data_IF_062459261683
#
_entry.id   IF_062459261683
#
_cell.length_a   1.000
_cell.length_b   1.000
_cell.length_c   1.000
_cell.angle_alpha   90.00
_cell.angle_beta   90.00
_cell.angle_gamma   90.00
#
_symmetry.space_group_name_H-M   'P 1'
#
loop_
_entity.id
_entity.type
_entity.pdbx_description
1 polymer ?
#
# COMPACT_ATOMS: atom_id res chain seq x y z
N UNK A 1 3.85 -4.36 -16.76
CA UNK A 1 3.96 -4.52 -18.04
C UNK A 1 4.41 -3.56 -18.81
N UNK A 2 3.41 -2.13 -18.87
CA UNK A 2 4.59 -0.86 -19.68
C UNK A 2 5.66 -1.01 -19.66
N UNK A 3 6.02 -0.81 -18.38
CA UNK A 3 7.91 -1.22 -17.85
C UNK A 3 8.71 -1.94 -17.96
N UNK A 4 8.10 -2.96 -18.37
CA UNK A 4 9.08 -4.24 -18.31
C UNK A 4 10.28 -4.31 -19.72
N UNK A 5 9.91 -3.56 -20.56
CA UNK A 5 11.04 -3.33 -21.64
C UNK A 5 12.71 -2.59 -20.99
N UNK A 6 11.93 -1.07 -20.10
CA UNK A 6 12.67 -0.55 -19.65
C UNK A 6 13.42 -1.00 -18.46
N UNK A 7 12.50 -1.82 -17.25
CA UNK A 7 13.38 -2.44 -16.12
C UNK A 7 14.35 -3.03 -16.54
N UNK A 8 13.82 -3.96 -17.94
CA UNK A 8 15.39 -4.95 -18.27
C UNK A 8 15.98 -4.38 -19.15
N UNK A 9 16.08 -3.69 -19.62
CA UNK A 9 17.22 -3.14 -20.45
C UNK A 9 18.07 -1.78 -19.82
N UNK A 10 17.72 -1.03 -18.94
CA UNK A 10 18.00 0.11 -18.22
C UNK A 10 18.30 -0.19 -17.20
N UNK A 11 17.91 -0.85 -15.96
CA UNK A 11 17.80 -1.20 -14.61
C UNK A 11 18.30 -2.65 -14.32
N UNK A 12 18.25 -3.71 -15.49
CA UNK A 12 18.49 -4.63 -15.39
C UNK A 12 18.09 -5.51 -14.51
N UNK A 13 16.57 -5.12 -14.72
CA UNK A 13 15.14 -5.69 -13.45
C UNK A 13 14.71 -6.48 -14.01
N UNK A 14 14.41 -8.21 -13.56
CA UNK A 14 13.10 -8.74 -14.14
C UNK A 14 12.22 -8.75 -13.06
N UNK A 15 11.01 -8.46 -13.21
CA UNK A 15 10.02 -8.72 -12.59
C UNK A 15 9.33 -9.99 -12.49
N UNK A 16 9.25 -10.90 -11.62
CA UNK A 16 8.07 -11.60 -11.71
C UNK A 16 7.07 -11.65 -10.58
N UNK A 17 5.61 -11.71 -11.55
CA UNK A 17 4.63 -11.83 -10.28
C UNK A 17 4.35 -13.50 -10.38
N UNK A 18 4.18 -13.39 -8.52
CA UNK A 18 3.96 -15.08 -8.67
C UNK A 18 2.82 -15.22 -7.86
N UNK A 19 1.82 -14.29 -7.30
CA UNK A 19 0.54 -14.03 -6.95
C UNK A 19 -0.20 -12.84 -7.41
N UNK A 20 -1.45 -13.18 -7.51
CA UNK A 20 -2.44 -12.28 -7.53
C UNK A 20 -3.75 -12.06 -6.67
N UNK A 21 -4.31 -11.29 -6.15
CA UNK A 21 -5.74 -11.73 -4.96
C UNK A 21 -6.36 -10.48 -5.69
N UNK A 22 -7.58 -10.87 -5.67
CA UNK A 22 -8.56 -10.07 -4.83
C UNK A 22 -9.81 -10.44 -3.85
N UNK A 23 -10.60 -9.69 -3.57
CA UNK A 23 -11.17 -10.23 -2.24
C UNK A 23 -12.10 -11.54 -2.20
N UNK A 24 -11.99 -12.18 -3.49
CA UNK A 24 -12.72 -13.55 -3.74
C UNK A 24 -11.95 -14.60 -4.26
N UNK A 25 -10.83 -13.88 -5.27
CA UNK A 25 -10.02 -15.08 -6.05
C UNK A 25 -8.59 -15.02 -6.23
N UNK A 26 -7.71 -15.71 -6.36
CA UNK A 26 -6.30 -15.58 -6.25
C UNK A 26 -6.03 -16.27 -7.39
N UNK A 27 -4.56 -16.37 -7.99
CA UNK A 27 -3.48 -17.06 -8.75
C UNK A 27 -2.28 -17.17 -8.33
N UNK A 28 -2.13 -18.51 -8.35
CA UNK A 28 -0.29 -18.45 -7.73
C UNK A 28 -0.19 -19.28 -8.55
N UNK A 29 1.27 -18.79 -8.84
CA UNK A 29 2.14 -19.49 -9.74
C UNK A 29 3.65 -19.51 -9.45
N UNK A 30 4.70 -20.90 -9.68
CA UNK A 30 5.38 -21.01 -9.44
C UNK A 30 6.71 -20.09 -10.12
N UNK A 31 6.58 -19.88 -11.11
CA UNK A 31 7.49 -19.25 -12.31
C UNK A 31 6.99 -17.71 -12.42
N UNK A 32 6.30 -17.67 -13.12
CA UNK A 32 5.06 -16.10 -13.26
C UNK A 32 3.92 -16.16 -13.98
N UNK A 33 2.96 -15.29 -13.72
CA UNK A 33 1.56 -14.72 -14.30
C UNK A 33 1.86 -14.04 -15.62
N UNK A 34 0.96 -14.51 -16.58
CA UNK A 34 1.43 -13.95 -17.66
C UNK A 34 0.59 -12.54 -17.49
N UNK A 35 1.02 -10.94 -17.37
CA UNK A 35 0.36 -9.73 -17.07
C UNK A 35 -0.52 -9.44 -18.51
N UNK A 36 -0.06 -10.14 -19.69
CA UNK A 36 -1.09 -9.41 -20.80
C UNK A 36 -2.52 -10.17 -20.39
N UNK A 37 -2.90 -10.92 -19.65
CA UNK A 37 -4.39 -12.50 -19.40
C UNK A 37 -4.51 -12.43 -17.90
N UNK A 38 -3.89 -11.59 -16.99
CA UNK A 38 -3.64 -12.00 -15.76
C UNK A 38 -5.25 -11.49 -15.63
N UNK A 39 -6.01 -10.43 -15.92
CA UNK A 39 -7.50 -10.61 -15.36
C UNK A 39 -8.42 -11.04 -15.29
N UNK A 40 -7.93 -11.64 -16.78
CA UNK A 40 -9.11 -12.89 -17.39
C UNK A 40 -8.87 -14.12 -16.28
N UNK A 41 -7.22 -14.34 -16.19
CA UNK A 41 -7.27 -15.42 -15.51
C UNK A 41 -7.81 -15.53 -14.16
N UNK A 42 -7.96 -13.85 -13.55
CA UNK A 42 -8.20 -14.32 -12.14
C UNK A 42 -9.82 -14.14 -12.18
N UNK A 43 -10.19 -13.35 -13.14
CA UNK A 43 -11.71 -13.54 -13.12
C UNK A 43 -12.31 -14.56 -13.47
N UNK A 44 -11.29 -15.63 -14.09
CA UNK A 44 -12.41 -17.16 -14.18
C UNK A 44 -11.33 -18.71 -12.90
N UNK A 45 -10.43 -17.77 -11.80
CA UNK A 45 -9.62 -18.25 -11.37
C UNK A 45 -10.81 -19.46 -10.61
N UNK A 46 -10.81 -20.95 -10.15
CA UNK A 46 -11.37 -21.46 -9.32
C UNK A 46 -10.78 -21.46 -7.80
N UNK A 47 -9.88 -20.73 -7.52
CA UNK A 47 -8.78 -20.55 -6.52
C UNK A 47 -9.72 -19.66 -5.59
N UNK A 48 -10.32 -19.27 -4.39
CA UNK A 48 -10.80 -18.69 -3.09
C UNK A 48 -9.88 -18.01 -2.66
N UNK A 49 -10.08 -16.91 -2.61
CA UNK A 49 -9.09 -15.75 -1.57
C UNK A 49 -8.90 -16.43 -0.17
N UNK A 50 -7.54 -17.01 0.30
CA UNK A 50 -7.30 -16.68 1.64
C UNK A 50 -5.90 -16.73 1.95
N UNK A 51 -5.39 -15.84 2.56
CA UNK A 51 -4.50 -15.03 3.07
C UNK A 51 -3.29 -16.07 3.51
N UNK A 52 -3.42 -17.25 4.00
CA UNK A 52 -2.40 -18.34 4.61
C UNK A 52 -2.09 -19.27 3.34
N UNK A 53 -2.40 -18.93 2.53
CA UNK A 53 -2.35 -19.88 1.27
C UNK A 53 -1.73 -19.15 0.22
N UNK A 54 -1.81 -17.77 0.60
CA UNK A 54 -1.23 -17.11 -0.64
C UNK A 54 0.22 -16.66 -0.01
N UNK A 55 0.58 -16.21 1.64
CA UNK A 55 1.44 -16.14 2.52
C UNK A 55 2.59 -17.53 2.07
N UNK A 56 1.95 -18.74 2.18
CA UNK A 56 2.53 -19.81 2.33
C UNK A 56 3.15 -20.07 1.04
N UNK A 57 2.47 -20.00 -0.32
CA UNK A 57 2.57 -19.85 -1.58
C UNK A 57 3.82 -19.65 -1.98
N UNK A 58 4.01 -17.94 -1.55
CA UNK A 58 5.12 -16.89 -1.46
C UNK A 58 6.50 -17.37 -1.32
N UNK A 59 6.01 -17.89 0.55
CA UNK A 59 7.27 -18.00 1.46
C UNK A 59 7.28 -19.28 0.93
N UNK A 60 7.07 -20.57 0.68
CA UNK A 60 7.90 -21.74 -0.63
C UNK A 60 8.64 -21.22 -0.99
N UNK A 61 8.35 -20.68 -2.31
CA UNK A 61 9.40 -20.19 -3.33
C UNK A 61 10.31 -19.71 -3.24
N UNK A 62 10.68 -19.03 -1.86
CA UNK A 62 11.95 -18.64 -1.27
C UNK A 62 12.92 -17.61 -1.96
N UNK A 63 12.02 -16.65 -3.24
CA UNK A 63 12.57 -15.94 -4.07
C UNK A 63 13.52 -14.88 -3.40
N UNK A 64 14.49 -14.47 -4.18
CA UNK A 64 15.74 -13.30 -3.45
C UNK A 64 14.07 -11.64 -4.01
N UNK A 65 14.78 -10.80 -2.71
CA UNK A 65 13.96 -9.71 -3.33
C UNK A 65 12.44 -9.76 -3.53
N UNK A 66 11.54 -10.50 -2.64
CA UNK A 66 10.14 -11.04 -2.49
C UNK A 66 9.54 -9.50 -1.91
N UNK A 67 8.58 -9.29 -3.04
CA UNK A 67 8.09 -8.13 -2.83
C UNK A 67 5.94 -8.43 -2.52
N UNK A 68 5.85 -7.92 -1.23
CA UNK A 68 4.42 -8.25 -1.57
C UNK A 68 3.64 -6.58 -1.05
N UNK A 69 2.73 -6.45 -2.29
CA UNK A 69 1.85 -5.39 -2.72
C UNK A 69 0.68 -5.19 -2.46
N UNK A 70 0.30 -4.14 -1.13
CA UNK A 70 -1.23 -4.39 -0.77
C UNK A 70 -1.56 -2.95 -1.55
N UNK A 71 -2.30 -2.66 -2.42
CA UNK A 71 -3.70 -1.84 -2.81
C UNK A 71 -4.96 -2.26 -2.64
N UNK A 72 -5.03 -2.55 -1.23
CA UNK A 72 -6.25 -2.47 -0.64
C UNK A 72 -7.13 -1.28 0.46
N UNK A 73 -7.69 -1.55 0.83
CA UNK A 73 -8.46 -0.81 2.04
C UNK A 73 -8.75 -1.41 3.01
N UNK A 74 -8.10 -2.80 3.19
CA UNK A 74 -8.93 -3.70 3.87
C UNK A 74 -8.05 -4.42 5.46
N UNK A 75 -8.67 -4.07 6.45
CA UNK A 75 -7.71 -3.93 7.87
C UNK A 75 -7.48 -5.61 7.87
N UNK A 76 -7.49 -6.48 7.92
CA UNK A 76 -6.97 -7.66 7.42
C UNK A 76 -6.00 -7.87 7.07
N UNK A 77 -5.67 -7.24 5.73
CA UNK A 77 -4.92 -7.09 5.08
C UNK A 77 -3.60 -6.58 5.71
N UNK A 78 -3.81 -5.26 5.99
CA UNK A 78 -2.94 -4.54 7.13
C UNK A 78 -2.07 -5.49 7.87
N UNK A 79 -2.97 -6.34 8.75
CA UNK A 79 -2.48 -6.59 10.15
C UNK A 79 -0.85 -8.00 9.46
N UNK A 80 -1.35 -8.33 8.24
CA UNK A 80 -0.60 -9.30 7.84
C UNK A 80 0.49 -8.75 7.37
N UNK A 81 1.07 -7.79 7.75
CA UNK A 81 2.42 -7.27 7.15
C UNK A 81 3.53 -7.43 7.77
N UNK A 82 3.13 -7.80 9.29
CA UNK A 82 4.49 -8.09 10.06
C UNK A 82 4.99 -10.32 10.30
N UNK A 83 4.10 -10.64 9.52
CA UNK A 83 4.71 -12.04 9.11
C UNK A 83 5.32 -11.49 7.84
N UNK A 84 4.97 -10.92 6.85
CA UNK A 84 5.69 -10.76 5.25
C UNK A 84 6.93 -10.14 5.96
N UNK A 85 7.58 -9.10 6.31
CA UNK A 85 8.58 -8.20 6.97
C UNK A 85 9.48 -9.13 7.69
N UNK A 86 8.86 -10.15 8.63
CA UNK A 86 9.76 -11.23 9.23
C UNK A 86 10.10 -12.61 8.55
N UNK A 87 9.76 -12.30 7.06
CA UNK A 87 9.67 -13.25 6.25
C UNK A 87 10.93 -13.43 5.42
N UNK A 88 11.76 -11.87 5.52
CA UNK A 88 12.10 -11.42 4.77
C UNK A 88 11.24 -10.99 3.06
N UNK A 89 9.98 -10.94 3.27
CA UNK A 89 9.62 -10.31 1.62
C UNK A 89 9.41 -8.98 2.25
N UNK A 90 9.50 -7.94 1.46
CA UNK A 90 9.42 -6.69 1.52
C UNK A 90 7.67 -6.26 1.66
N UNK A 91 7.68 -5.36 2.12
CA UNK A 91 5.86 -4.76 2.03
C UNK A 91 5.97 -3.45 1.41
N UNK A 92 5.00 -3.17 0.36
CA UNK A 92 4.85 -1.92 -0.17
C UNK A 92 3.04 -1.58 -0.82
N UNK A 93 2.68 -0.70 0.29
CA UNK A 93 0.97 -0.33 0.66
C UNK A 93 0.81 1.24 0.25
N UNK A 94 0.00 1.23 -0.61
CA UNK A 94 -1.30 2.38 -0.05
C UNK A 94 -1.98 1.87 1.05
N UNK A 95 -2.13 0.64 1.57
CA UNK A 95 -3.57 0.79 2.41
C UNK A 95 -2.81 1.65 3.86
N UNK A 96 -3.56 2.20 4.00
CA UNK A 96 -3.28 3.81 5.48
C UNK A 96 -3.21 3.14 6.63
N UNK A 97 -4.32 1.95 6.17
CA UNK A 97 -4.65 1.02 7.84
C UNK A 97 -3.59 0.92 8.71
N UNK A 98 -2.65 0.02 8.28
CA UNK A 98 -1.23 0.07 9.15
C UNK A 98 -0.55 1.36 9.71
N UNK A 99 -0.76 2.26 8.88
CA UNK A 99 0.57 3.60 9.36
C UNK A 99 -0.60 4.48 10.50
N UNK A 100 -2.13 4.20 10.07
CA UNK A 100 -2.93 4.86 11.01
C UNK A 100 -3.61 4.60 11.99
N UNK A 101 -3.80 3.53 12.43
CA UNK A 101 -3.61 2.60 13.49
C UNK A 101 -3.31 2.84 14.72
N UNK A 102 -3.28 2.05 15.41
CA UNK A 102 -2.35 2.88 17.05
C UNK A 102 -0.89 2.67 16.30
N UNK A 103 -0.56 3.76 17.23
CA UNK A 103 1.03 4.09 16.98
C UNK A 103 1.98 2.59 17.18
N UNK A 104 1.67 2.40 18.50
CA UNK A 104 2.18 1.42 18.75
C UNK A 104 2.82 0.13 17.77
N UNK A 105 1.14 -0.31 16.47
CA UNK A 105 1.21 -1.16 15.80
C UNK A 105 2.22 -0.54 14.73
N UNK A 106 2.52 1.01 14.48
CA UNK A 106 3.41 1.36 13.72
C UNK A 106 5.04 1.02 14.08
N UNK A 107 4.81 1.42 15.21
CA UNK A 107 6.47 1.49 15.80
C UNK A 107 6.62 -0.37 15.81
N UNK A 108 5.43 -0.93 15.94
CA UNK A 108 6.55 -2.87 16.30
C UNK A 108 6.31 -2.80 14.20
N UNK A 109 6.02 -2.93 13.46
CA UNK A 109 6.66 -2.77 12.12
C UNK A 109 7.46 -2.49 11.33
N UNK A 110 8.17 -1.17 11.85
CA UNK A 110 9.50 -0.52 11.97
C UNK A 110 10.19 -1.34 12.32
N UNK A 111 10.02 -1.47 13.85
CA UNK A 111 10.94 -2.85 14.95
C UNK A 111 11.07 -3.92 13.97
N UNK A 112 9.87 -4.66 13.18
CA UNK A 112 10.05 -5.85 12.49
C UNK A 112 11.23 -5.64 11.47
N UNK A 113 10.35 -4.57 10.19
CA UNK A 113 11.06 -4.16 9.37
C UNK A 113 13.00 -3.78 9.65
N UNK A 114 13.16 -3.46 10.89
CA UNK A 114 14.98 -2.89 10.98
C UNK A 114 15.37 -4.23 11.31
N UNK A 115 14.38 -5.33 12.38
CA UNK A 115 15.55 -6.38 12.92
C UNK A 115 15.49 -7.27 11.66
N UNK A 116 14.88 -7.43 10.73
CA UNK A 116 15.19 -8.29 9.35
C UNK A 116 15.47 -8.04 8.34
N UNK A 117 16.14 -6.73 8.12
CA UNK A 117 16.27 -5.97 7.45
C UNK A 117 15.61 -5.78 6.03
N UNK A 118 14.51 -5.52 6.01
CA UNK A 118 13.03 -6.03 4.76
C UNK A 118 12.49 -4.79 4.72
N UNK A 119 12.73 -3.80 3.71
CA UNK A 119 11.89 -2.70 3.52
C UNK A 119 10.04 -2.66 3.92
N UNK A 120 9.81 -1.76 4.40
CA UNK A 120 8.25 -1.46 4.25
C UNK A 120 8.27 0.16 4.44
N UNK A 121 7.28 0.09 2.89
CA UNK A 121 7.07 1.28 1.72
C UNK A 121 6.04 1.46 2.20
N UNK A 122 5.47 2.79 2.39
CA UNK A 122 4.59 3.22 2.48
C UNK A 122 4.27 4.79 1.81
N UNK A 123 4.89 5.30 1.09
CA UNK A 123 4.89 6.75 0.35
C UNK A 123 3.72 6.93 0.21
N UNK A 124 2.79 6.66 -0.58
CA UNK A 124 1.22 6.82 -1.07
C UNK A 124 0.18 7.51 0.08
N UNK A 125 0.59 6.65 1.28
CA UNK A 125 -0.34 6.81 2.47
C UNK A 125 -0.23 8.36 2.86
N UNK A 126 0.69 9.41 2.70
CA UNK A 126 0.69 10.25 2.57
C UNK A 126 0.86 11.34 1.79
N UNK A 127 0.28 12.48 1.33
CA UNK A 127 0.52 12.79 -0.01
C UNK A 127 0.45 12.42 -1.40
N UNK A 128 -0.73 11.83 -1.64
CA UNK A 128 -0.69 10.75 -2.50
C UNK A 128 0.54 10.45 -3.40
N UNK A 129 0.90 10.71 -4.25
CA UNK A 129 1.97 10.49 -5.56
C UNK A 129 3.17 12.01 -5.18
N UNK A 130 2.97 12.66 -4.10
CA UNK A 130 4.19 13.41 -3.53
C UNK A 130 5.30 12.50 -2.97
N UNK A 131 6.45 12.69 -3.37
CA UNK A 131 7.97 12.27 -2.29
C UNK A 131 7.86 12.81 -0.72
N UNK A 132 7.24 12.51 -0.11
CA UNK A 132 7.27 13.35 1.37
C UNK A 132 7.84 12.19 2.15
N UNK A 133 7.76 10.79 2.35
CA UNK A 133 7.84 10.18 2.91
C UNK A 133 9.54 10.14 2.91
N UNK A 134 9.55 9.70 1.83
CA UNK A 134 11.00 9.21 1.49
C UNK A 134 12.06 10.96 1.28
N UNK A 135 11.63 11.70 0.95
CA UNK A 135 12.04 13.20 0.78
C UNK A 135 12.59 13.30 2.51
N UNK A 136 11.55 12.90 3.45
CA UNK A 136 11.86 13.81 4.94
C UNK A 136 13.12 12.69 5.33
N UNK A 137 12.28 11.09 4.97
CA UNK A 137 13.62 10.22 5.61
C UNK A 137 15.23 10.09 5.06
N UNK A 138 15.53 10.73 3.35
CA UNK A 138 16.51 11.08 3.19
C UNK A 138 17.43 12.31 3.58
N UNK A 139 16.47 13.39 4.21
CA UNK A 139 17.43 14.07 4.95
C UNK A 139 17.64 13.79 6.29
N UNK A 140 16.92 13.27 7.12
CA UNK A 140 16.84 12.57 8.38
C UNK A 140 18.71 11.59 8.11
N UNK A 141 18.42 10.88 7.41
CA UNK A 141 19.87 9.78 7.05
C UNK A 141 20.71 10.61 6.82
N UNK A 142 21.27 11.74 5.90
CA UNK A 142 21.98 12.94 6.01
C UNK A 142 22.42 13.91 6.99
N UNK A 143 22.13 13.67 7.96
CA UNK A 143 22.32 14.31 9.50
C UNK A 143 21.63 15.70 9.30
N UNK A 144 20.50 16.35 8.84
CA UNK A 144 19.84 16.92 8.76
C UNK A 144 18.24 17.18 10.15
N UNK A 145 18.17 18.05 10.05
CA UNK A 145 17.15 18.09 11.43
C UNK A 145 16.05 19.30 11.20
N UNK A 146 14.47 18.40 11.12
CA UNK A 146 13.16 19.30 10.73
C UNK A 146 12.95 19.85 12.10
N UNK A 147 12.90 21.21 11.41
CA UNK A 147 12.55 22.20 12.52
C UNK A 147 10.79 22.22 12.77
N UNK A 148 10.59 22.21 11.19
CA UNK A 148 9.08 22.37 11.00
C UNK A 148 8.29 21.86 9.80
N UNK A 149 7.55 21.47 10.08
CA UNK A 149 6.71 21.03 8.69
C UNK A 149 5.46 21.69 8.47
N UNK A 150 4.87 22.04 7.51
CA UNK A 150 4.02 22.63 7.15
C UNK A 150 3.02 22.33 5.47
N UNK A 151 2.09 22.11 5.83
CA UNK A 151 1.57 21.30 4.55
C UNK A 151 0.00 20.98 4.46
N UNK A 152 -0.75 20.79 3.03
CA UNK A 152 -1.95 20.19 3.11
C UNK A 152 -2.04 19.14 2.18
N UNK A 153 -1.55 17.98 3.34
CA UNK A 153 -1.67 16.01 2.83
C UNK A 153 -2.51 15.71 2.43
N UNK A 154 -4.03 16.27 2.67
CA UNK A 154 -5.43 15.19 2.71
C UNK A 154 -5.81 16.16 1.42
N UNK A 155 -6.19 15.43 0.24
CA UNK A 155 -6.73 16.53 -0.57
C UNK A 155 -8.25 16.17 -0.19
N UNK A 156 -8.68 15.03 0.17
CA UNK A 156 -10.28 14.69 0.74
C UNK A 156 -10.44 15.86 1.62
N UNK A 157 -9.74 15.99 2.70
CA UNK A 157 -9.63 17.05 3.89
C UNK A 157 -10.06 18.96 3.32
N UNK A 158 -9.05 18.61 2.54
CA UNK A 158 -8.89 20.10 1.74
C UNK A 158 -10.02 20.64 0.87
N UNK A 159 -10.57 19.15 0.34
CA UNK A 159 -11.56 19.74 -0.63
C UNK A 159 -13.20 20.02 0.43
N UNK A 160 -13.28 19.15 1.43
CA UNK A 160 -14.13 19.40 2.73
C UNK A 160 -14.03 20.60 3.37
N UNK A 161 -13.01 20.94 3.63
CA UNK A 161 -12.88 22.66 4.64
C UNK A 161 -12.85 23.74 3.35
N UNK A 162 -12.81 23.46 2.29
CA UNK A 162 -12.81 24.40 1.45
C UNK A 162 -13.92 24.48 1.25
N UNK A 163 -14.89 23.77 1.06
CA UNK A 163 -16.48 23.61 0.84
C UNK A 163 -17.28 24.02 1.94
N UNK A 164 -17.32 23.53 3.26
CA UNK A 164 -17.55 23.77 4.30
C UNK A 164 -17.73 25.23 4.89
N UNK A 165 -19.02 25.96 4.82
CA UNK A 165 -19.67 27.24 5.11
C UNK A 165 -20.81 27.20 5.84
N UNK A 166 -20.81 28.62 6.65
CA UNK A 166 -21.95 28.56 7.34
C UNK A 166 -23.89 28.26 6.65
N UNK A 167 -23.76 27.97 5.33
CA UNK A 167 -24.82 27.13 4.44
C UNK A 167 -24.94 26.24 4.17
N UNK A 168 -24.43 25.46 4.46
CA UNK A 168 -24.34 23.85 4.10
C UNK A 168 -24.15 23.20 5.46
N UNK A 169 -24.33 22.22 6.02
CA UNK A 169 -23.68 20.81 6.81
C UNK A 169 -22.62 20.44 6.48
N UNK A 170 -22.30 19.87 7.17
CA UNK A 170 -20.96 18.97 7.11
C UNK A 170 -21.23 17.78 6.61
N UNK A 171 -22.30 17.20 7.01
CA UNK A 171 -22.74 15.91 6.52
C UNK A 171 -22.89 16.43 4.78
N UNK A 172 -23.54 17.18 4.05
CA UNK A 172 -24.05 17.27 2.76
C UNK A 172 -22.28 17.45 2.52
N UNK A 173 -21.51 18.27 2.67
CA UNK A 173 -20.23 18.64 1.94
C UNK A 173 -19.62 17.00 2.17
N UNK A 174 -19.14 16.54 2.88
CA UNK A 174 -19.02 14.67 2.89
C UNK A 174 -19.27 13.72 1.97
N UNK A 175 -20.63 13.99 1.59
CA UNK A 175 -21.14 13.66 0.88
C UNK A 175 -20.84 14.06 -0.61
N UNK A 176 -20.73 15.24 -0.77
CA UNK A 176 -20.50 15.72 -1.90
C UNK A 176 -18.86 15.68 -2.20
N UNK A 177 -18.29 15.06 -1.34
CA UNK A 177 -16.59 14.25 -1.61
C UNK A 177 -16.81 13.23 -2.19
N UNK A 178 -17.38 12.44 -1.52
CA UNK A 178 -17.65 10.78 -1.47
C UNK A 178 -18.12 11.16 -3.11
N UNK A 179 -19.24 11.42 -3.70
CA UNK A 179 -19.92 11.31 -4.85
C UNK A 179 -18.92 12.02 -6.01
N UNK A 180 -18.12 12.61 -5.67
CA UNK A 180 -16.89 13.04 -6.28
C UNK A 180 -15.34 12.53 -6.68
N UNK A 181 -15.38 11.05 -5.50
CA UNK A 181 -13.92 10.35 -5.36
C UNK A 181 -13.15 10.92 -4.74
N UNK A 182 -13.07 12.19 -4.05
CA UNK A 182 -12.70 12.94 -2.75
C UNK A 182 -12.37 11.96 -1.98
N UNK A 183 -12.80 10.89 -1.47
CA UNK A 183 -13.02 10.29 -0.38
C UNK A 183 -12.50 8.70 -0.90
N UNK A 184 -12.44 8.13 0.29
CA UNK A 184 -12.07 6.65 0.69
C UNK A 184 -13.50 6.10 0.23
N UNK A 185 -13.81 4.98 0.15
CA UNK A 185 -15.08 4.02 0.06
C UNK A 185 -16.18 4.56 1.26
N UNK A 186 -15.09 3.97 2.33
CA UNK A 186 -15.97 4.64 3.74
C UNK A 186 -15.21 5.89 4.08
N UNK A 187 -16.15 7.18 4.35
CA UNK A 187 -15.89 8.36 4.46
C UNK A 187 -15.05 8.40 6.10
N UNK A 188 -15.67 7.86 7.10
CA UNK A 188 -15.25 7.29 8.39
C UNK A 188 -13.72 7.12 8.38
N UNK A 189 -12.86 6.38 7.40
CA UNK A 189 -11.54 6.42 7.44
C UNK A 189 -11.04 7.34 7.23
N UNK A 190 -11.46 8.54 6.88
CA UNK A 190 -10.45 10.08 6.99
C UNK A 190 -10.57 10.54 8.58
N UNK A 191 -11.03 10.09 9.62
CA UNK A 191 -11.49 10.93 10.61
C UNK A 191 -10.51 9.72 12.02
N UNK A 192 -10.19 8.37 11.32
CA UNK A 192 -9.19 7.72 12.42
C UNK A 192 -7.77 8.18 12.06
#
# INVERSE_FOLDING_TARGET
HKQFKYLLENLRLRIRVVAISNSTKMLLSEDSIDLNNWKKQLDTSKTKTDTNTFFNHVKKLNLRNSIFIDNTANEFISEEYGRYLASNIGVVTCNKIACASSFKNYLDLKKISRRYNTPFLFETNVGAGLPVIDTLNNLIASGDKIHKIQAILSGSLNYIFNKFNSKTTFKKVVQSAQKQGYTEPDPCLLYT
#
